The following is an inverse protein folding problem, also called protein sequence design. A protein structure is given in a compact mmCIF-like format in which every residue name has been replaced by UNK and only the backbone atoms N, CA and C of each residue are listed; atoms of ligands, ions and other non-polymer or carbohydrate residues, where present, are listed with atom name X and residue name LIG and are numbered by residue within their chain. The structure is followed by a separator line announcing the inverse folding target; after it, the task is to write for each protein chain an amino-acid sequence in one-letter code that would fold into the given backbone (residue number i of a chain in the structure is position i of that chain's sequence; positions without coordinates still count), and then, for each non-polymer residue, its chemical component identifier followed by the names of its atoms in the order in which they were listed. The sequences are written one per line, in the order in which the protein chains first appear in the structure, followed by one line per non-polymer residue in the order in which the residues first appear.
data_IF_466450602778
#
_entry.id   IF_466450602778
#
_cell.length_a   1.000
_cell.length_b   1.000
_cell.length_c   1.000
_cell.angle_alpha   90.00
_cell.angle_beta   90.00
_cell.angle_gamma   90.00
#
_symmetry.space_group_name_H-M   'P 1'
#
loop_
_entity.id
_entity.type
_entity.pdbx_description
1 polymer ?
#
# COMPACT_ATOMS: atom_id res chain seq x y z
N UNK A 1 64.18 -44.22 -40.68
CA UNK A 1 63.44 -44.46 -42.02
C UNK A 1 61.88 -44.61 -41.29
N UNK A 2 60.93 -43.59 -41.43
CA UNK A 2 61.01 -42.61 -42.96
C UNK A 2 59.45 -41.34 -42.13
N UNK A 3 59.69 -40.54 -41.07
CA UNK A 3 59.35 -39.61 -40.93
C UNK A 3 57.91 -39.20 -42.62
N UNK A 4 57.06 -38.70 -41.79
CA UNK A 4 55.84 -38.08 -42.54
C UNK A 4 55.13 -36.81 -41.50
N UNK A 5 55.60 -35.86 -41.45
CA UNK A 5 55.15 -34.79 -40.69
C UNK A 5 53.63 -34.05 -41.39
N UNK A 6 52.49 -34.16 -40.93
CA UNK A 6 51.44 -33.09 -40.82
C UNK A 6 50.84 -32.64 -40.48
N UNK A 7 51.86 -31.03 -40.76
CA UNK A 7 51.05 -30.19 -40.04
C UNK A 7 49.74 -29.22 -40.78
N UNK A 8 49.11 -28.60 -40.29
CA UNK A 8 47.92 -27.52 -41.36
C UNK A 8 46.50 -28.16 -40.57
N UNK A 9 45.53 -27.92 -40.41
CA UNK A 9 45.37 -25.72 -40.02
C UNK A 9 44.27 -25.71 -38.70
N UNK A 10 45.05 -24.90 -38.00
CA UNK A 10 43.50 -23.86 -37.22
C UNK A 10 42.53 -23.39 -38.05
N UNK A 11 41.38 -24.85 -38.26
CA UNK A 11 40.24 -23.53 -38.31
C UNK A 11 39.45 -23.00 -37.19
N UNK A 12 40.44 -21.31 -36.97
CA UNK A 12 39.57 -20.13 -36.82
C UNK A 12 39.37 -19.43 -37.57
N UNK A 13 38.31 -19.16 -37.83
CA UNK A 13 37.58 -18.98 -39.44
C UNK A 13 36.17 -18.81 -39.45
N UNK A 14 35.41 -17.81 -38.31
CA UNK A 14 34.29 -17.13 -38.55
C UNK A 14 33.71 -16.50 -37.00
N UNK A 15 34.56 -16.34 -35.59
CA UNK A 15 33.70 -16.29 -34.74
C UNK A 15 33.84 -14.89 -34.15
N UNK A 16 35.39 -13.85 -34.78
CA UNK A 16 35.41 -12.86 -34.37
C UNK A 16 34.17 -11.74 -34.61
N UNK A 17 33.44 -12.00 -35.68
CA UNK A 17 32.22 -11.03 -36.32
C UNK A 17 31.27 -11.20 -35.95
N UNK A 18 30.79 -12.65 -35.25
CA UNK A 18 29.88 -13.19 -34.71
C UNK A 18 29.64 -13.01 -33.32
N UNK A 19 30.65 -12.77 -32.59
CA UNK A 19 31.37 -12.84 -31.11
C UNK A 19 31.16 -10.59 -30.65
N UNK A 20 31.58 -10.69 -31.86
CA UNK A 20 30.96 -8.80 -31.90
C UNK A 20 29.89 -8.63 -32.38
N UNK A 21 28.78 -8.94 -33.01
CA UNK A 21 27.99 -9.14 -32.86
C UNK A 21 27.05 -9.03 -31.83
N UNK A 22 27.31 -10.20 -31.42
CA UNK A 22 26.66 -10.81 -30.02
C UNK A 22 26.75 -9.77 -28.99
N UNK A 23 27.72 -8.98 -28.61
CA UNK A 23 28.12 -8.15 -27.83
C UNK A 23 27.34 -6.69 -28.23
N UNK A 24 27.83 -6.22 -29.53
CA UNK A 24 26.92 -4.87 -29.83
C UNK A 24 25.31 -5.47 -29.73
N UNK A 25 24.62 -6.52 -29.94
CA UNK A 25 23.26 -6.82 -29.60
C UNK A 25 22.67 -6.73 -27.65
N UNK A 26 23.47 -7.36 -27.35
CA UNK A 26 23.51 -7.47 -25.82
C UNK A 26 23.60 -5.70 -25.32
N UNK A 27 24.30 -5.22 -25.92
CA UNK A 27 24.68 -3.95 -25.37
C UNK A 27 23.56 -2.76 -25.90
N UNK A 28 22.74 -2.90 -26.66
CA UNK A 28 21.56 -2.53 -27.27
C UNK A 28 20.57 -3.22 -26.47
N UNK A 29 20.51 -4.17 -26.23
CA UNK A 29 19.12 -4.64 -25.06
C UNK A 29 19.21 -4.14 -23.63
N UNK A 30 20.98 -3.71 -23.38
CA UNK A 30 20.91 -3.59 -22.34
C UNK A 30 20.88 -1.78 -22.08
N UNK A 31 20.64 -0.93 -23.11
CA UNK A 31 20.43 0.52 -23.16
C UNK A 31 18.86 0.56 -23.53
N UNK A 32 18.42 -0.57 -24.10
CA UNK A 32 16.73 -0.14 -24.29
C UNK A 32 16.14 -0.43 -22.99
N UNK A 33 16.85 -1.96 -21.86
CA UNK A 33 16.22 -1.98 -20.95
C UNK A 33 16.12 -1.11 -19.92
N UNK A 34 17.25 -0.37 -19.73
CA UNK A 34 17.35 1.04 -19.15
C UNK A 34 16.79 1.98 -19.54
N UNK A 35 16.25 2.09 -20.42
CA UNK A 35 15.35 3.11 -21.01
C UNK A 35 13.72 2.99 -20.52
N UNK A 36 13.26 1.89 -20.74
CA UNK A 36 12.31 1.10 -20.11
C UNK A 36 12.25 1.29 -18.50
N UNK A 37 13.29 0.55 -18.01
CA UNK A 37 13.10 1.08 -16.26
C UNK A 37 12.94 2.48 -15.87
N UNK A 38 13.51 3.82 -16.70
CA UNK A 38 13.60 4.89 -16.33
C UNK A 38 12.19 5.66 -16.86
N UNK A 39 11.47 4.85 -17.88
CA UNK A 39 9.91 5.58 -18.08
C UNK A 39 9.01 4.48 -17.51
N UNK A 40 9.25 3.57 -16.90
CA UNK A 40 8.24 2.59 -15.73
C UNK A 40 8.67 3.05 -14.21
N UNK A 41 9.97 3.76 -13.82
CA UNK A 41 9.87 4.65 -12.68
C UNK A 41 9.67 6.07 -12.91
N UNK A 42 9.00 6.56 -14.31
CA UNK A 42 8.54 7.60 -14.17
C UNK A 42 7.21 7.44 -13.77
N UNK A 43 6.05 6.62 -14.68
CA UNK A 43 5.22 5.70 -14.50
C UNK A 43 4.39 5.53 -13.06
N UNK A 44 5.36 4.65 -12.19
CA UNK A 44 5.37 4.78 -11.04
C UNK A 44 5.49 5.82 -10.03
N UNK A 45 5.97 6.83 -10.65
CA UNK A 45 6.02 8.29 -9.75
C UNK A 45 5.12 8.72 -10.07
N UNK A 46 4.45 9.18 -11.04
CA UNK A 46 2.91 9.42 -11.61
C UNK A 46 1.93 9.11 -11.05
N UNK A 47 1.68 7.46 -10.65
CA UNK A 47 0.93 6.84 -10.44
C UNK A 47 0.71 7.26 -8.30
N UNK A 48 1.87 7.10 -8.41
CA UNK A 48 1.88 7.49 -6.54
C UNK A 48 1.46 8.48 -6.39
N UNK A 49 1.90 9.52 -7.11
CA UNK A 49 1.18 11.10 -6.70
C UNK A 49 -0.06 11.34 -7.28
N UNK A 50 -0.60 10.22 -8.13
CA UNK A 50 -2.34 10.55 -8.42
C UNK A 50 -2.91 9.94 -7.12
N UNK A 51 -2.03 8.66 -6.66
CA UNK A 51 -2.82 8.19 -5.17
C UNK A 51 -3.01 9.29 -4.01
N UNK A 52 -1.44 9.89 -3.84
CA UNK A 52 -1.19 10.92 -2.79
C UNK A 52 -2.33 11.92 -3.46
N UNK A 53 -2.45 12.30 -4.32
CA UNK A 53 -3.67 13.43 -4.41
C UNK A 53 -4.95 12.84 -4.35
N UNK A 54 -5.47 12.03 -4.54
CA UNK A 54 -6.92 11.48 -4.79
C UNK A 54 -6.73 11.33 -3.10
N UNK A 55 -5.94 10.26 -2.71
CA UNK A 55 -6.40 10.60 -0.72
C UNK A 55 -6.50 11.56 -0.06
N UNK A 56 -5.56 12.35 -0.62
CA UNK A 56 -5.49 14.16 0.45
C UNK A 56 -6.95 14.31 -0.29
N UNK A 57 -7.76 14.45 -1.17
CA UNK A 57 -9.03 14.85 -1.84
C UNK A 57 -10.23 14.06 -0.68
N UNK A 58 -10.15 13.00 -0.58
CA UNK A 58 -10.66 12.16 -0.04
C UNK A 58 -10.79 12.74 1.05
N UNK A 59 -9.72 12.98 1.91
CA UNK A 59 -9.38 13.02 3.54
C UNK A 59 -10.24 14.68 3.48
N UNK A 60 -9.61 15.52 2.65
CA UNK A 60 -10.46 16.73 2.52
C UNK A 60 -12.44 16.64 2.82
N UNK A 61 -12.51 15.10 2.15
CA UNK A 61 -14.41 15.44 2.02
C UNK A 61 -14.43 15.07 3.70
N UNK A 62 -13.94 13.97 3.50
CA UNK A 62 -13.93 13.68 4.79
C UNK A 62 -14.08 14.59 6.24
N UNK A 63 -13.32 15.63 6.42
CA UNK A 63 -13.62 16.73 7.21
C UNK A 63 -14.38 17.73 7.06
N UNK A 64 -14.76 17.95 5.23
CA UNK A 64 -15.74 18.36 5.43
C UNK A 64 -17.37 17.89 6.14
N UNK A 65 -17.88 16.37 5.92
CA UNK A 65 -18.49 15.52 6.25
C UNK A 65 -18.40 15.90 7.75
N UNK A 66 -16.78 15.71 8.27
CA UNK A 66 -17.36 16.06 10.08
C UNK A 66 -17.72 17.43 10.41
N UNK A 67 -17.64 18.40 9.60
CA UNK A 67 -18.06 19.81 9.92
C UNK A 67 -19.69 19.86 9.79
N UNK A 68 -19.90 18.91 9.18
CA UNK A 68 -21.76 18.80 8.69
C UNK A 68 -22.55 18.74 10.42
N UNK A 69 -21.81 17.29 10.56
CA UNK A 69 -21.97 16.79 12.35
C UNK A 69 -21.75 17.94 13.47
N UNK A 70 -21.18 18.68 12.71
CA UNK A 70 -20.62 19.72 14.29
C UNK A 70 -21.32 20.99 13.87
N UNK A 71 -22.67 21.30 12.98
CA UNK A 71 -22.72 22.52 12.47
C UNK A 71 -24.58 22.41 13.43
N UNK A 72 -24.75 23.64 13.88
CA UNK A 72 -26.03 24.07 14.56
C UNK A 72 -27.02 23.09 15.01
N UNK A 73 -27.78 22.87 13.59
CA UNK A 73 -28.67 22.14 13.11
C UNK A 73 -28.52 21.56 12.22
N UNK A 74 -27.82 20.44 11.65
CA UNK A 74 -27.65 19.43 10.74
C UNK A 74 -28.95 18.45 10.75
N UNK A 75 -29.55 18.76 9.56
CA UNK A 75 -31.03 17.82 9.02
C UNK A 75 -30.18 16.35 9.07
N UNK A 76 -31.18 14.92 8.45
CA UNK A 76 -31.06 13.89 8.31
C UNK A 76 -30.59 13.70 6.86
N UNK A 77 -31.37 14.82 6.07
CA UNK A 77 -31.41 15.31 5.04
C UNK A 77 -29.45 15.39 4.35
N UNK A 78 -28.83 16.54 5.17
CA UNK A 78 -27.90 17.27 4.89
C UNK A 78 -26.91 16.17 4.85
N UNK A 79 -27.10 15.06 5.88
CA UNK A 79 -26.07 14.18 6.40
C UNK A 79 -25.95 13.24 5.34
N UNK A 80 -27.03 12.76 4.82
CA UNK A 80 -27.50 11.87 3.50
C UNK A 80 -26.50 12.23 2.56
N UNK A 81 -27.16 13.21 2.36
CA UNK A 81 -26.38 14.09 1.06
C UNK A 81 -24.27 14.05 1.27
N UNK A 82 -23.75 14.74 2.44
CA UNK A 82 -22.84 15.19 2.55
C UNK A 82 -22.26 13.45 2.44
N UNK A 83 -22.61 12.10 2.91
CA UNK A 83 -22.75 10.29 2.84
C UNK A 83 -22.11 10.53 1.74
N UNK A 84 -23.15 10.41 0.97
CA UNK A 84 -23.15 10.36 -1.02
C UNK A 84 -22.26 11.11 -1.30
N UNK A 85 -22.01 11.95 -1.39
CA UNK A 85 -20.47 13.09 -1.87
C UNK A 85 -19.42 12.02 -1.54
N UNK A 86 -18.88 11.17 -0.60
CA UNK A 86 -17.83 10.85 -0.35
C UNK A 86 -18.00 9.47 -1.47
N UNK A 87 -18.63 9.03 -1.75
CA UNK A 87 -18.86 7.70 -2.60
C UNK A 87 -17.83 7.34 -3.87
N UNK A 88 -17.35 9.36 -4.54
CA UNK A 88 -16.89 8.70 -5.29
C UNK A 88 -15.01 9.31 -5.07
N UNK A 89 -14.92 10.35 -4.50
CA UNK A 89 -13.63 10.54 -3.87
C UNK A 89 -12.98 9.49 -3.11
N UNK A 90 -13.70 8.29 -2.39
CA UNK A 90 -13.18 7.15 -2.22
C UNK A 90 -12.89 6.44 -3.77
N UNK A 91 -13.95 6.24 -4.06
CA UNK A 91 -13.25 5.41 -5.12
C UNK A 91 -12.37 5.59 -6.42
N UNK A 92 -12.25 6.92 -6.38
CA UNK A 92 -10.70 7.54 -7.10
C UNK A 92 -9.48 7.40 -6.67
N UNK A 93 -10.06 7.37 -4.90
CA UNK A 93 -7.98 7.28 -4.32
C UNK A 93 -8.08 5.63 -4.01
N UNK A 94 -9.44 4.90 -4.34
CA UNK A 94 -8.81 3.31 -4.28
C UNK A 94 -8.07 3.25 -5.90
N UNK A 95 -9.32 3.20 -6.47
CA UNK A 95 -8.12 3.76 -8.29
C UNK A 95 -7.19 3.81 -8.77
N UNK A 96 -6.55 4.87 -7.87
CA UNK A 96 -5.17 5.33 -8.31
C UNK A 96 -4.56 4.30 -7.33
N UNK A 97 -4.91 4.01 -6.31
CA UNK A 97 -4.24 2.85 -5.58
C UNK A 97 -3.53 1.61 -6.02
N UNK A 98 -4.94 1.38 -6.72
CA UNK A 98 -4.50 0.22 -7.67
C UNK A 98 -3.62 0.17 -9.09
N UNK A 99 -3.89 1.89 -9.54
CA UNK A 99 -2.80 1.94 -10.49
C UNK A 99 -1.34 1.99 -9.96
N UNK A 100 -1.15 2.54 -8.69
CA UNK A 100 0.08 2.66 -8.42
C UNK A 100 0.80 1.39 -8.11
N UNK A 101 -0.11 -0.06 -7.62
CA UNK A 101 0.89 -1.20 -7.50
C UNK A 101 1.09 -1.84 -8.78
N UNK A 102 -0.39 -1.68 -9.85
CA UNK A 102 0.13 -1.92 -11.23
C UNK A 102 1.46 -1.46 -11.67
N UNK A 103 1.62 0.04 -11.82
CA UNK A 103 2.54 1.08 -12.04
C UNK A 103 3.67 0.39 -11.63
N UNK A 104 4.12 -0.16 -10.08
CA UNK A 104 4.85 -1.02 -9.47
C UNK A 104 5.21 -2.06 -9.98
N UNK A 105 4.57 -2.83 -10.39
CA UNK A 105 4.86 -4.14 -10.91
C UNK A 105 5.56 -4.28 -12.26
N UNK A 106 4.95 -3.26 -12.95
CA UNK A 106 5.96 -2.83 -14.13
C UNK A 106 6.93 -2.43 -14.12
N UNK A 107 7.33 -1.69 -13.05
CA UNK A 107 8.82 -0.70 -12.47
C UNK A 107 9.44 -2.00 -12.46
N UNK A 108 9.24 -3.16 -11.52
CA UNK A 108 10.17 -4.19 -10.92
C UNK A 108 10.30 -5.12 -11.65
N UNK A 109 9.30 -5.32 -12.86
CA UNK A 109 9.59 -6.33 -13.81
C UNK A 109 10.31 -5.97 -14.76
N UNK A 110 10.51 -4.45 -15.05
CA UNK A 110 11.65 -4.00 -15.92
C UNK A 110 13.24 -3.76 -15.64
N UNK A 111 13.37 -3.66 -14.14
CA UNK A 111 14.34 -3.58 -13.02
C UNK A 111 14.98 -5.47 -13.52
N UNK A 112 14.02 -6.29 -13.30
CA UNK A 112 14.40 -7.54 -13.46
C UNK A 112 14.69 -8.10 -14.55
N UNK A 113 14.39 -7.34 -15.76
CA UNK A 113 14.97 -7.42 -17.34
C UNK A 113 15.97 -7.03 -17.41
N UNK A 114 16.32 -5.52 -17.13
CA UNK A 114 17.32 -4.92 -17.18
C UNK A 114 18.63 -5.87 -16.47
N UNK A 115 18.45 -6.19 -15.40
CA UNK A 115 19.46 -7.11 -14.84
C UNK A 115 19.65 -8.40 -15.07
N UNK A 116 18.59 -9.31 -16.36
CA UNK A 116 18.80 -10.39 -17.24
C UNK A 116 19.97 -9.70 -18.00
N UNK A 117 19.27 -8.76 -18.44
CA UNK A 117 20.41 -7.87 -19.69
C UNK A 117 21.79 -8.06 -20.00
N UNK A 118 21.87 -7.17 -18.37
CA UNK A 118 23.28 -6.92 -17.72
C UNK A 118 23.75 -8.53 -18.02
N UNK A 119 23.75 -9.01 -16.96
CA UNK A 119 24.07 -10.95 -16.82
C UNK A 119 24.16 -11.46 -18.71
N UNK A 120 23.04 -11.31 -19.69
CA UNK A 120 23.73 -11.67 -20.29
C UNK A 120 24.82 -11.01 -21.68
N UNK A 121 24.46 -9.15 -21.57
CA UNK A 121 25.99 -8.57 -21.70
C UNK A 121 26.75 -9.17 -21.29
N UNK A 122 27.57 -9.65 -19.74
CA UNK A 122 28.43 -10.11 -19.49
C UNK A 122 28.72 -11.67 -19.86
N UNK A 123 27.95 -12.16 -20.11
CA UNK A 123 28.24 -13.72 -20.88
C UNK A 123 28.71 -13.68 -22.17
N UNK A 124 28.20 -12.79 -22.94
CA UNK A 124 28.75 -12.49 -23.92
C UNK A 124 30.30 -11.85 -24.39
N UNK A 125 30.43 -10.86 -23.33
CA UNK A 125 31.56 -10.84 -23.33
C UNK A 125 32.68 -11.58 -22.85
N UNK A 126 32.33 -12.89 -22.45
CA UNK A 126 33.20 -13.77 -21.50
C UNK A 126 33.10 -15.16 -22.66
N UNK A 127 32.50 -14.81 -24.01
CA UNK A 127 32.21 -15.98 -24.48
C UNK A 127 31.33 -17.63 -24.29
N UNK A 128 30.55 -16.82 -22.73
CA UNK A 128 29.64 -17.84 -22.01
C UNK A 128 28.54 -18.24 -22.66
N UNK A 129 27.97 -19.30 -22.82
CA UNK A 129 26.29 -18.99 -23.76
C UNK A 129 25.44 -18.39 -22.58
N UNK A 130 24.54 -17.71 -22.70
CA UNK A 130 23.94 -16.75 -21.82
C UNK A 130 23.07 -17.70 -20.56
N UNK A 131 22.82 -16.98 -19.64
CA UNK A 131 22.29 -17.84 -18.14
C UNK A 131 20.58 -18.02 -18.47
N UNK A 132 20.65 -19.06 -18.01
CA UNK A 132 19.10 -19.42 -17.97
C UNK A 132 18.23 -18.53 -17.27
N UNK A 133 17.06 -18.25 -17.62
CA UNK A 133 16.21 -17.05 -17.02
C UNK A 133 15.73 -17.71 -15.92
N UNK A 134 15.62 -16.70 -14.81
CA UNK A 134 16.11 -16.90 -13.52
C UNK A 134 13.97 -16.56 -13.26
N UNK A 135 13.47 -16.97 -12.17
CA UNK A 135 12.21 -17.05 -12.53
C UNK A 135 11.64 -15.53 -11.72
N UNK A 136 10.60 -14.51 -11.79
CA UNK A 136 10.73 -13.48 -12.01
C UNK A 136 10.63 -13.10 -10.49
N UNK A 137 11.00 -12.48 -9.63
CA UNK A 137 11.10 -12.32 -8.16
C UNK A 137 10.00 -11.60 -8.23
N UNK A 138 9.03 -11.75 -7.04
CA UNK A 138 7.49 -11.16 -6.82
C UNK A 138 8.13 -9.41 -6.12
N UNK A 139 7.64 -8.53 -6.46
CA UNK A 139 7.98 -6.81 -6.09
C UNK A 139 7.83 -6.96 -4.80
N UNK A 140 8.82 -6.12 -4.25
CA UNK A 140 8.26 -5.26 -2.94
C UNK A 140 7.49 -5.04 -2.58
N UNK A 141 5.97 -4.85 -2.25
CA UNK A 141 4.67 -4.06 -1.99
C UNK A 141 5.04 -2.42 -1.76
N UNK A 142 3.89 -1.91 -2.37
CA UNK A 142 4.59 -0.38 -1.55
C UNK A 142 3.50 -0.31 -0.52
N UNK A 143 3.09 -0.58 0.28
CA UNK A 143 2.51 -1.11 1.60
C UNK A 143 3.15 -2.10 2.07
N UNK A 144 2.75 -2.23 3.98
CA UNK A 144 2.81 -3.10 4.39
C UNK A 144 1.68 -4.15 4.19
N UNK A 145 1.19 -5.16 3.73
CA UNK A 145 0.56 -6.15 3.49
C UNK A 145 -0.70 -5.91 4.94
N UNK A 146 0.00 -5.80 6.16
CA UNK A 146 -1.00 -5.39 7.60
C UNK A 146 -1.23 -4.35 7.18
N UNK A 147 -1.24 -3.66 6.59
CA UNK A 147 -2.11 -1.65 6.61
C UNK A 147 -2.80 -1.94 5.68
N UNK A 148 -2.55 -2.26 4.56
CA UNK A 148 -3.53 -2.63 3.58
C UNK A 148 -5.11 -4.22 3.97
N UNK A 149 -4.06 -4.55 4.32
CA UNK A 149 -5.43 -6.05 4.95
C UNK A 149 -6.60 -4.78 6.09
N UNK A 150 -5.48 -3.83 6.78
CA UNK A 150 -6.92 -3.32 7.78
C UNK A 150 -7.13 -2.30 7.31
N UNK A 151 -7.11 -1.74 6.43
CA UNK A 151 -7.83 -0.94 5.43
C UNK A 151 -9.42 -0.95 5.12
N UNK A 152 -9.11 -3.14 4.66
CA UNK A 152 -9.91 -3.51 3.63
C UNK A 152 -10.83 -4.00 5.15
N UNK A 153 -10.27 -4.25 5.96
CA UNK A 153 -11.47 -4.63 7.57
C UNK A 153 -11.74 -3.82 7.65
N UNK A 154 -11.47 -2.26 8.23
CA UNK A 154 -11.92 -0.93 8.21
C UNK A 154 -13.34 -1.10 7.06
N UNK A 155 -12.95 -0.84 6.23
CA UNK A 155 -14.61 -0.78 5.57
C UNK A 155 -15.42 -1.79 5.39
N UNK A 156 -14.96 -2.87 5.98
CA UNK A 156 -15.86 -4.24 6.21
C UNK A 156 -16.65 -3.70 7.38
N UNK A 157 -15.76 -3.04 8.63
CA UNK A 157 -16.63 -2.92 9.79
C UNK A 157 -17.41 -1.60 9.89
N UNK A 158 -16.83 -0.24 8.76
CA UNK A 158 -17.84 0.63 8.65
C UNK A 158 -19.32 0.22 8.19
N UNK A 159 -18.81 -0.75 6.78
CA UNK A 159 -20.55 -1.35 5.74
C UNK A 159 -21.46 -2.29 7.12
N UNK A 160 -20.46 -2.93 8.19
CA UNK A 160 -21.36 -3.67 9.50
C UNK A 160 -21.98 -2.54 10.28
N UNK A 161 -21.52 -1.55 10.54
CA UNK A 161 -21.76 -0.69 11.47
C UNK A 161 -22.82 0.39 10.71
N UNK A 162 -23.07 0.38 9.84
CA UNK A 162 -24.41 1.18 8.60
C UNK A 162 -25.44 0.35 8.58
N UNK A 163 -25.04 -1.19 8.48
CA UNK A 163 -26.49 -1.71 7.97
C UNK A 163 -27.15 -2.60 9.03
N UNK A 164 -25.81 -2.34 10.58
CA UNK A 164 -26.55 -3.39 12.27
C UNK A 164 -27.02 -1.70 13.02
N UNK A 165 -27.14 -0.62 12.15
CA UNK A 165 -28.21 0.09 12.98
C UNK A 165 -29.49 0.10 12.33
N UNK A 166 -30.36 -0.02 12.91
CA UNK A 166 -31.84 0.14 12.85
C UNK A 166 -32.73 0.77 13.56
N UNK A 167 -34.16 1.60 13.02
CA UNK A 167 -34.79 2.36 13.70
C UNK A 167 -34.99 2.60 15.18
N UNK A 168 -34.94 0.64 15.62
CA UNK A 168 -35.30 0.73 16.95
C UNK A 168 -33.32 0.73 17.87
N UNK A 169 -32.53 0.76 16.99
CA UNK A 169 -31.53 1.10 17.89
C UNK A 169 -31.14 2.73 18.85
N UNK A 170 -31.07 2.27 19.87
CA UNK A 170 -31.16 3.97 20.97
C UNK A 170 -29.67 4.74 20.00
N UNK A 171 -30.37 5.89 19.82
CA UNK A 171 -29.11 6.60 19.62
C UNK A 171 -27.76 7.31 19.73
N UNK A 172 -27.94 7.08 21.07
CA UNK A 172 -26.49 6.65 21.80
C UNK A 172 -25.65 5.72 21.21
N UNK A 173 -25.69 4.48 21.01
CA UNK A 173 -25.43 3.26 20.57
C UNK A 173 -25.20 3.27 19.41
N UNK A 174 -25.90 3.95 18.58
CA UNK A 174 -26.21 4.06 17.06
C UNK A 174 -24.92 5.33 16.44
N UNK A 175 -24.82 6.58 17.04
CA UNK A 175 -23.51 7.44 17.36
C UNK A 175 -21.91 6.77 17.59
N UNK A 176 -22.30 5.87 18.72
CA UNK A 176 -21.36 4.77 18.99
C UNK A 176 -20.21 4.25 17.94
N UNK A 177 -21.44 3.37 17.37
CA UNK A 177 -20.59 2.32 16.59
C UNK A 177 -20.64 2.95 15.79
N UNK A 178 -21.28 3.79 14.73
CA UNK A 178 -21.12 4.31 13.42
C UNK A 178 -19.71 5.10 13.92
N UNK A 179 -19.70 6.21 14.50
CA UNK A 179 -18.55 7.12 14.82
C UNK A 179 -16.91 6.26 15.17
N UNK A 180 -16.93 5.25 15.88
CA UNK A 180 -15.58 3.84 15.91
C UNK A 180 -15.52 3.65 14.45
N UNK A 181 -16.30 2.79 13.99
CA UNK A 181 -16.00 2.74 12.84
C UNK A 181 -15.98 3.63 11.50
N UNK A 182 -16.44 4.70 11.25
CA UNK A 182 -15.78 5.81 10.31
C UNK A 182 -14.53 6.47 10.99
N UNK A 183 -14.05 6.36 12.12
CA UNK A 183 -12.95 6.50 12.88
C UNK A 183 -11.40 5.71 12.34
N UNK A 184 -11.74 4.46 12.71
CA UNK A 184 -10.94 3.45 12.40
C UNK A 184 -11.18 3.28 10.52
N UNK A 185 -11.99 3.69 9.95
CA UNK A 185 -11.65 3.81 8.44
C UNK A 185 -10.28 4.81 8.25
N UNK A 186 -11.04 5.81 8.91
CA UNK A 186 -10.38 7.07 8.47
C UNK A 186 -8.84 7.12 9.27
N UNK A 187 -8.51 6.80 10.24
CA UNK A 187 -6.82 6.14 10.68
C UNK A 187 -6.38 5.18 10.01
N UNK A 188 -7.23 4.28 9.66
CA UNK A 188 -6.44 3.07 8.74
C UNK A 188 -6.29 3.32 7.52
N UNK A 189 -7.01 4.38 6.67
CA UNK A 189 -6.50 5.13 5.40
C UNK A 189 -4.92 6.08 5.48
N UNK A 190 -5.09 6.86 6.61
CA UNK A 190 -4.25 7.74 7.06
C UNK A 190 -3.03 6.91 6.98
N UNK A 191 -2.66 5.53 7.86
CA UNK A 191 -1.58 5.09 7.70
C UNK A 191 -1.53 4.16 6.83
N UNK A 192 -2.32 4.20 6.00
CA UNK A 192 -2.18 3.32 4.36
C UNK A 192 -1.16 4.85 3.09
N UNK A 193 -1.68 5.65 3.56
CA UNK A 193 -1.30 7.18 2.97
C UNK A 193 0.06 7.63 4.03
N UNK A 194 0.37 7.26 5.03
CA UNK A 194 1.70 7.47 5.54
C UNK A 194 2.78 5.97 5.16
N UNK A 195 2.62 4.87 5.06
CA UNK A 195 3.40 3.90 4.54
C UNK A 195 3.20 3.89 3.33
N UNK A 196 2.82 4.02 2.12
CA UNK A 196 2.84 4.87 1.00
C UNK A 196 3.87 6.27 0.45
N UNK A 197 3.90 6.58 1.61
CA UNK A 197 5.00 7.94 1.48
C UNK A 197 4.79 9.07 1.09
N UNK A 198 3.44 9.37 1.33
CA UNK A 198 2.23 10.20 0.56
C UNK A 198 2.62 11.60 2.21
N UNK A 199 3.25 11.34 2.94
CA UNK A 199 3.30 12.38 4.09
C UNK A 199 4.62 12.92 3.92
N UNK A 200 4.71 14.01 3.80
CA UNK A 200 6.43 14.54 2.94
C UNK A 200 6.58 15.38 4.59
N UNK A 201 5.51 15.75 4.96
CA UNK A 201 6.06 16.90 6.47
C UNK A 201 6.20 16.05 7.39
N UNK A 202 7.66 16.04 8.62
CA UNK A 202 7.90 15.50 9.72
C UNK A 202 7.08 15.46 10.85
N UNK A 203 6.68 16.53 10.87
CA UNK A 203 5.90 16.50 11.74
C UNK A 203 4.62 16.11 12.03
N UNK A 204 3.84 16.43 10.30
CA UNK A 204 2.49 15.16 10.58
C UNK A 204 2.82 13.56 10.30
N UNK A 205 4.16 13.36 9.91
CA UNK A 205 4.35 11.83 10.61
C UNK A 205 4.67 11.44 11.75
N UNK A 206 5.23 12.33 12.73
CA UNK A 206 5.59 12.48 13.89
C UNK A 206 4.21 12.25 14.89
N UNK A 207 3.11 12.79 14.17
CA UNK A 207 1.79 13.03 14.88
C UNK A 207 1.12 11.92 14.43
N UNK A 208 0.97 11.61 13.36
CA UNK A 208 0.66 10.07 12.87
C UNK A 208 0.84 8.98 13.70
N UNK A 209 2.28 8.92 14.07
CA UNK A 209 2.93 7.69 14.83
C UNK A 209 2.71 8.08 16.08
N UNK A 210 3.03 9.45 16.80
CA UNK A 210 2.21 9.48 18.38
C UNK A 210 0.63 9.06 18.21
N UNK A 211 -0.05 9.35 17.47
CA UNK A 211 -1.70 8.75 17.63
C UNK A 211 -1.77 7.25 17.99
N UNK A 212 -0.87 6.75 16.73
CA UNK A 212 -0.92 5.16 16.87
C UNK A 212 -0.28 4.22 18.32
N UNK A 213 0.60 5.41 18.47
CA UNK A 213 1.47 4.53 19.75
C UNK A 213 0.71 4.50 21.27
N UNK A 214 0.13 6.17 20.77
CA UNK A 214 -0.78 5.40 21.75
C UNK A 214 -2.12 4.79 21.97
N UNK A 215 -2.53 4.32 20.94
CA UNK A 215 -3.96 3.36 20.54
C UNK A 215 -3.09 2.24 20.65
N UNK A 216 -2.06 1.57 20.42
CA UNK A 216 -1.65 0.45 20.81
C UNK A 216 -1.19 0.35 22.56
N UNK A 217 -0.53 0.75 23.14
CA UNK A 217 -0.46 1.33 24.31
C UNK A 217 -1.74 0.81 25.03
N UNK A 218 -3.00 1.68 24.74
CA UNK A 218 -4.19 1.40 24.92
C UNK A 218 -4.53 -0.36 24.55
N UNK A 219 -4.65 -0.65 23.45
CA UNK A 219 -5.23 -1.91 23.34
C UNK A 219 -3.56 -3.16 23.89
N UNK A 220 -2.62 -3.12 24.16
CA UNK A 220 -1.92 -4.08 25.12
C UNK A 220 -2.25 -3.40 26.62
N UNK A 221 -2.54 -2.74 27.20
CA UNK A 221 -3.51 -2.48 28.35
C UNK A 221 -4.71 -2.92 28.58
N UNK A 222 -5.92 -2.97 27.57
CA UNK A 222 -7.07 -3.87 27.35
C UNK A 222 -6.93 -5.47 27.33
N UNK A 223 -5.76 -5.31 26.44
CA UNK A 223 -5.24 -7.25 26.56
C UNK A 223 -4.70 -7.74 27.33
N UNK A 224 -3.67 -7.26 28.18
CA UNK A 224 -2.57 -7.55 29.43
C UNK A 224 -4.02 -7.63 30.26
N UNK A 225 -4.70 -7.13 30.42
CA UNK A 225 -6.27 -7.05 31.57
C UNK A 225 -7.32 -7.69 31.21
N UNK A 226 -7.53 -8.24 30.06
CA UNK A 226 -8.37 -9.18 29.65
C UNK A 226 -9.63 -8.60 29.31
N UNK A 227 -9.72 -7.28 29.03
CA UNK A 227 -11.31 -6.90 27.70
C UNK A 227 -10.67 -6.87 26.79
N UNK A 228 -9.63 -6.99 25.69
CA UNK A 228 -9.40 -7.24 24.48
C UNK A 228 -8.57 -8.61 24.07
N UNK A 229 -9.60 -8.92 23.39
CA UNK A 229 -9.15 -10.05 22.49
C UNK A 229 -8.76 -9.83 20.80
N UNK A 230 -8.79 -8.55 20.51
CA UNK A 230 -8.17 -7.98 18.91
C UNK A 230 -6.81 -8.09 18.85
N UNK A 231 -6.70 -7.85 17.56
CA UNK A 231 -5.12 -7.48 16.90
C UNK A 231 -4.64 -6.47 17.56
N UNK A 232 -3.59 -6.29 18.22
CA UNK A 232 -2.83 -4.84 18.81
C UNK A 232 -2.15 -4.17 17.08
N UNK A 233 -3.19 -3.01 16.71
CA UNK A 233 -2.83 -3.22 15.65
C UNK A 233 -2.57 -1.03 15.81
N UNK A 234 -2.81 -0.19 16.71
CA UNK A 234 -2.92 1.02 16.93
C UNK A 234 -3.87 1.96 15.90
N UNK A 235 -5.65 0.82 15.77
CA UNK A 235 -6.29 1.45 15.04
C UNK A 235 -7.56 1.54 16.22
N UNK A 236 -7.81 2.74 16.73
CA UNK A 236 -9.10 2.76 17.20
C UNK A 236 -10.51 2.60 16.65
N UNK A 237 -11.11 1.07 16.72
CA UNK A 237 -12.10 0.32 16.24
C UNK A 237 -12.99 -0.14 17.49
N UNK A 238 -14.15 -0.61 16.06
CA UNK A 238 -15.45 -0.94 17.45
C UNK A 238 -15.32 -1.97 18.20
N UNK A 239 -13.96 -2.76 17.95
CA UNK A 239 -13.28 -4.20 19.28
C UNK A 239 -12.82 -3.14 20.35
N UNK A 240 -11.78 -2.26 19.93
CA UNK A 240 -11.11 -1.20 21.33
C UNK A 240 -12.78 -0.55 21.41
N UNK A 241 -13.12 -0.32 20.87
CA UNK A 241 -14.66 1.13 21.52
C UNK A 241 -15.84 -0.42 22.67
N UNK A 242 -15.54 -1.26 21.91
CA UNK A 242 -16.11 -2.65 22.68
C UNK A 242 -15.09 -2.98 24.40
N UNK A 243 -13.74 -3.09 24.30
CA UNK A 243 -12.99 -3.55 25.34
C UNK A 243 -12.92 -2.46 25.99
N UNK A 244 -12.96 -1.21 25.74
CA UNK A 244 -13.36 0.33 26.57
C UNK A 244 -14.19 0.43 27.45
N UNK A 245 -15.62 -0.21 27.05
CA UNK A 245 -17.25 -0.12 27.50
C UNK A 245 -16.60 -1.14 28.14
N UNK A 246 -16.80 -2.19 27.93
CA UNK A 246 -16.92 -3.47 29.60
C UNK A 246 -15.40 -2.97 30.57
N UNK A 247 -14.44 -2.59 30.36
CA UNK A 247 -13.63 -1.73 31.36
C UNK A 247 -14.49 -0.66 32.09
N UNK A 248 -15.12 0.02 31.28
CA UNK A 248 -15.64 1.56 31.60
C UNK A 248 -16.73 0.36 32.78
N UNK A 249 -17.74 -0.16 32.17
CA UNK A 249 -18.41 -0.99 32.70
C UNK A 249 -18.41 -1.63 33.81
N UNK A 250 -17.19 -2.49 33.98
CA UNK A 250 -16.59 -3.12 35.21
C UNK A 250 -16.75 -2.54 36.41
N UNK A 251 -16.05 -1.07 36.02
CA UNK A 251 -15.87 -0.36 37.29
C UNK A 251 -16.24 0.65 37.64
N UNK A 252 -17.42 0.45 37.15
CA UNK A 252 -18.34 1.77 37.43
C UNK A 252 -18.64 2.94 36.93
N UNK A 253 -17.47 3.28 35.64
CA UNK A 253 -17.92 4.75 35.03
C UNK A 253 -18.63 4.83 34.08
N UNK A 254 -18.67 5.82 33.81
CA UNK A 254 -19.75 5.89 32.68
C UNK A 254 -19.15 5.45 31.37
N UNK A 255 -20.51 4.54 30.71
CA UNK A 255 -20.10 3.68 29.83
C UNK A 255 -20.10 4.37 28.37
N UNK A 256 -19.00 5.04 27.85
CA UNK A 256 -18.52 6.17 27.08
C UNK A 256 -17.89 5.73 25.76
N UNK A 257 -17.29 4.27 25.61
CA UNK A 257 -16.63 3.88 24.87
C UNK A 257 -15.18 4.90 24.27
N UNK A 258 -14.61 5.98 25.40
CA UNK A 258 -13.78 7.05 25.25
C UNK A 258 -12.98 7.03 26.09
N UNK A 259 -11.71 7.21 26.06
CA UNK A 259 -10.72 7.58 26.70
C UNK A 259 -9.91 8.76 27.17
#
# INVERSE_FOLDING_TARGET
MVAVTAVLLAACGGSDGDDEDQIRRAEAKVTAKQRAVTETEAELTEATTAFCDATTEYVVSLDRYGDVLTSTAPTVGDVREAGDDLTRPREDAVGAAEDAVEAQEKSAAARQELTVAQAELKAAKNGKPPPSPTPTESAAPLAPPATVNRVKQAESEFEAAQSGISDETPLSEASRQFNAAAVALEMSWLRLFADAGCLTNDQEKTAADAVRDYTLALQDALAITGYYDGGVDGVYGPETLAAVESLQQSHGLPVTGTV
#
